data_IF_357453486798
#
_entry.id   IF_357453486798
#
_cell.length_a   1.000
_cell.length_b   1.000
_cell.length_c   1.000
_cell.angle_alpha   90.00
_cell.angle_beta   90.00
_cell.angle_gamma   90.00
#
_symmetry.space_group_name_H-M   'P 1'
#
loop_
_entity.id
_entity.type
_entity.pdbx_description
1 polymer ?
#
# COMPACT_ATOMS: atom_id res chain seq x y z
N UNK A 1 5.32 38.19 -24.88
CA UNK A 1 4.28 37.58 -24.52
C UNK A 1 4.13 38.12 -22.87
N UNK A 2 2.96 38.75 -22.38
CA UNK A 2 3.26 38.70 -21.01
C UNK A 2 2.97 37.86 -20.24
N UNK A 3 3.62 37.12 -19.57
CA UNK A 3 3.62 35.96 -18.34
C UNK A 3 2.62 36.46 -17.43
N UNK A 4 1.37 35.82 -17.54
CA UNK A 4 0.46 36.16 -16.92
C UNK A 4 0.39 35.54 -15.48
N UNK A 5 0.88 36.62 -14.54
CA UNK A 5 0.99 36.23 -12.61
C UNK A 5 -0.38 35.33 -12.47
N UNK A 6 0.07 34.23 -11.70
CA UNK A 6 -0.64 33.35 -11.25
C UNK A 6 -1.73 33.99 -10.21
N UNK A 7 -1.71 35.09 -10.14
CA UNK A 7 -2.27 35.35 -8.71
C UNK A 7 -3.72 36.36 -9.90
N UNK A 8 -4.20 36.61 -10.73
CA UNK A 8 -5.16 36.84 -11.66
C UNK A 8 -6.31 35.96 -12.17
N UNK A 9 -6.40 34.64 -11.86
CA UNK A 9 -7.15 33.81 -11.17
C UNK A 9 -8.79 33.84 -10.90
N UNK A 10 -9.62 34.36 -10.82
CA UNK A 10 -10.85 34.69 -10.12
C UNK A 10 -10.40 33.22 -9.15
N UNK A 11 -11.34 33.58 -7.77
CA UNK A 11 -11.53 32.53 -6.87
C UNK A 11 -12.34 31.45 -7.47
N UNK A 12 -12.05 30.48 -7.11
CA UNK A 12 -13.70 29.52 -7.81
C UNK A 12 -14.93 29.77 -7.10
N UNK A 13 -15.80 29.29 -8.01
CA UNK A 13 -17.32 29.44 -7.20
C UNK A 13 -17.43 28.26 -6.07
N UNK A 14 -18.75 28.44 -5.67
CA UNK A 14 -18.91 27.17 -4.80
C UNK A 14 -18.88 26.02 -5.16
N UNK A 15 -19.48 26.10 -6.40
CA UNK A 15 -20.49 24.41 -7.31
C UNK A 15 -18.75 24.36 -8.32
N UNK A 16 -17.54 25.23 -8.49
CA UNK A 16 -16.40 24.60 -8.78
C UNK A 16 -15.85 23.94 -7.77
N UNK A 17 -15.69 24.39 -6.34
CA UNK A 17 -14.85 24.11 -5.51
C UNK A 17 -15.55 22.60 -5.31
N UNK A 18 -16.95 22.31 -5.00
CA UNK A 18 -18.30 21.11 -4.59
C UNK A 18 -17.31 20.13 -5.45
N UNK A 19 -17.64 20.23 -6.92
CA UNK A 19 -17.02 19.72 -8.30
C UNK A 19 -15.71 19.16 -7.75
N UNK A 20 -14.81 20.08 -8.27
CA UNK A 20 -13.20 19.21 -7.36
C UNK A 20 -12.81 18.82 -6.40
N UNK A 21 -13.48 18.94 -4.72
CA UNK A 21 -13.52 18.68 -4.05
C UNK A 21 -13.69 16.65 -4.25
N UNK A 22 -15.14 17.17 -5.06
CA UNK A 22 -15.92 15.43 -5.75
C UNK A 22 -14.86 14.10 -6.53
N UNK A 23 -14.08 15.35 -7.59
CA UNK A 23 -13.10 14.87 -8.29
C UNK A 23 -11.92 14.23 -7.50
N UNK A 24 -11.27 14.94 -6.66
CA UNK A 24 -10.27 14.64 -5.72
C UNK A 24 -10.33 13.28 -4.95
N UNK A 25 -12.19 13.29 -4.42
CA UNK A 25 -12.25 12.17 -3.45
C UNK A 25 -12.36 11.09 -4.18
N UNK A 26 -12.92 10.74 -5.46
CA UNK A 26 -12.96 9.80 -6.38
C UNK A 26 -11.68 9.40 -7.22
N UNK A 27 -10.92 10.21 -7.26
CA UNK A 27 -9.30 9.75 -7.14
C UNK A 27 -8.63 9.33 -6.26
N UNK A 28 -9.16 9.70 -5.32
CA UNK A 28 -8.35 9.18 -3.83
C UNK A 28 -8.98 7.71 -3.20
N UNK A 29 -10.19 7.56 -3.33
CA UNK A 29 -11.29 6.29 -3.23
C UNK A 29 -10.68 5.12 -4.47
N UNK A 30 -10.65 5.58 -5.91
CA UNK A 30 -9.84 4.45 -6.93
C UNK A 30 -8.45 4.18 -6.57
N UNK A 31 -7.59 5.38 -6.11
CA UNK A 31 -6.16 4.98 -5.90
C UNK A 31 -6.34 4.38 -4.75
N UNK A 32 -7.09 4.04 -3.47
CA UNK A 32 -7.01 3.26 -2.36
C UNK A 32 -7.24 2.20 -2.90
N UNK A 33 -8.72 1.88 -3.63
CA UNK A 33 -8.97 0.50 -3.84
C UNK A 33 -8.11 -0.08 -4.84
N UNK A 34 -7.37 0.61 -5.51
CA UNK A 34 -6.13 -0.36 -6.36
C UNK A 34 -5.05 -0.46 -5.68
N UNK A 35 -4.28 -0.06 -4.75
CA UNK A 35 -3.78 -0.24 -3.44
C UNK A 35 -4.10 -1.63 -2.76
N UNK A 36 -5.51 -1.59 -2.21
CA UNK A 36 -5.75 -2.59 -1.25
C UNK A 36 -5.88 -3.85 -2.25
N UNK A 37 -6.04 -4.27 -3.76
CA UNK A 37 -6.37 -4.82 -4.83
C UNK A 37 -5.01 -5.26 -4.92
N UNK A 38 -3.73 -4.66 -5.28
CA UNK A 38 -2.30 -5.24 -4.97
C UNK A 38 -1.72 -5.46 -3.79
N UNK A 39 -2.05 -5.19 -2.86
CA UNK A 39 -2.03 -5.64 -0.89
C UNK A 39 -2.88 -7.17 -1.03
N UNK A 40 -3.82 -7.71 -1.21
CA UNK A 40 -4.53 -8.60 -1.53
C UNK A 40 -3.67 -9.71 -2.31
N UNK A 41 -3.42 -9.21 -3.62
CA UNK A 41 -3.06 -10.10 -4.26
C UNK A 41 -1.24 -10.68 -3.83
N UNK A 42 -0.71 -9.92 -3.07
CA UNK A 42 0.76 -9.96 -3.04
C UNK A 42 0.61 -10.64 -1.62
N UNK A 43 -0.29 -10.43 -0.40
CA UNK A 43 -0.34 -11.35 0.57
C UNK A 43 -0.97 -12.65 0.24
N UNK A 44 -2.24 -13.14 -0.56
CA UNK A 44 -2.30 -14.25 -1.21
C UNK A 44 -1.33 -15.39 -1.98
N UNK A 45 -0.20 -14.49 -2.62
CA UNK A 45 0.45 -15.30 -3.05
C UNK A 45 1.49 -15.25 -2.00
N UNK A 46 2.17 -14.50 -1.21
CA UNK A 46 2.64 -14.95 -0.31
C UNK A 46 2.15 -16.23 0.74
N UNK A 47 0.95 -15.83 1.15
CA UNK A 47 0.31 -17.41 1.85
C UNK A 47 0.49 -18.75 0.81
N UNK A 48 -0.09 -18.19 -0.61
CA UNK A 48 0.33 -19.78 -1.45
C UNK A 48 1.76 -20.40 -1.54
N UNK A 49 2.76 -19.58 -1.51
CA UNK A 49 3.89 -19.78 -1.46
C UNK A 49 4.82 -20.21 -0.15
N UNK A 50 4.00 -19.92 0.82
CA UNK A 50 4.24 -20.64 2.22
C UNK A 50 3.76 -21.92 2.48
N UNK A 51 2.21 -22.11 2.00
CA UNK A 51 1.61 -23.24 2.17
C UNK A 51 2.02 -24.20 1.19
N UNK A 52 2.52 -24.06 0.29
CA UNK A 52 3.41 -25.23 -1.22
C UNK A 52 5.04 -25.19 -0.67
N UNK A 53 5.17 -24.88 0.31
CA UNK A 53 6.38 -24.96 0.93
C UNK A 53 7.77 -24.68 0.08
N UNK A 54 7.36 -23.49 -0.81
CA UNK A 54 8.19 -23.31 -1.83
C UNK A 54 9.09 -22.11 -1.26
N UNK A 55 8.68 -21.34 -0.23
CA UNK A 55 9.18 -19.89 0.36
C UNK A 55 8.65 -19.83 1.84
N UNK A 56 9.59 -19.49 3.10
CA UNK A 56 9.21 -19.17 3.90
C UNK A 56 8.96 -17.50 4.06
N UNK A 57 7.19 -17.31 4.00
CA UNK A 57 6.61 -16.32 3.86
C UNK A 57 6.75 -15.14 5.30
N UNK A 58 7.20 -15.83 6.82
CA UNK A 58 7.20 -15.25 7.94
C UNK A 58 8.93 -14.55 7.73
N UNK A 59 9.79 -15.51 7.39
CA UNK A 59 11.45 -15.07 7.27
C UNK A 59 11.39 -14.06 5.81
N UNK A 60 10.59 -13.95 4.94
CA UNK A 60 10.45 -12.87 4.17
C UNK A 60 10.23 -11.56 4.61
N UNK A 61 9.13 -11.61 5.11
CA UNK A 61 8.32 -10.64 5.62
C UNK A 61 9.37 -9.88 6.77
N UNK A 62 10.11 -10.67 7.72
CA UNK A 62 11.10 -10.13 8.59
C UNK A 62 12.76 -9.52 7.78
N UNK A 63 12.92 -9.91 6.45
CA UNK A 63 13.96 -9.51 5.76
C UNK A 63 13.72 -8.44 5.25
N UNK A 64 12.09 -8.21 4.49
CA UNK A 64 11.97 -6.77 4.07
C UNK A 64 11.97 -5.83 5.35
N UNK A 65 11.13 -5.93 6.27
CA UNK A 65 11.51 -5.13 7.58
C UNK A 65 12.79 -4.94 8.05
N UNK A 66 14.04 -5.82 8.01
CA UNK A 66 15.12 -5.32 7.94
C UNK A 66 15.58 -4.40 6.88
N UNK A 67 15.10 -4.99 5.54
CA UNK A 67 15.75 -3.77 4.75
C UNK A 67 14.98 -2.39 4.38
N UNK A 68 14.00 -1.87 5.54
CA UNK A 68 13.45 -0.46 5.83
C UNK A 68 14.61 0.05 6.80
N UNK A 69 15.04 -0.61 7.50
CA UNK A 69 16.17 -0.05 8.39
C UNK A 69 17.56 0.43 8.05
N UNK A 70 17.39 0.26 6.82
CA UNK A 70 18.79 -0.14 5.71
C UNK A 70 18.22 -0.05 4.81
N UNK A 71 17.12 1.52 4.34
CA UNK A 71 16.95 1.02 2.54
C UNK A 71 17.63 1.01 1.76
N UNK A 72 17.88 0.36 0.54
CA UNK A 72 18.45 0.61 -0.65
C UNK A 72 18.51 2.12 -1.04
N UNK A 73 19.77 2.54 -1.55
CA UNK A 73 19.90 3.84 -2.45
C UNK A 73 18.69 4.57 -3.06
N UNK A 74 18.02 5.73 -3.12
CA UNK A 74 17.15 5.83 -3.94
C UNK A 74 15.84 5.81 -3.82
N UNK A 75 14.75 5.51 -2.71
CA UNK A 75 13.74 5.10 -1.64
C UNK A 75 12.71 6.66 -1.59
N UNK A 76 12.43 7.16 -2.38
CA UNK A 76 11.82 8.38 -1.65
C UNK A 76 11.05 8.28 -0.09
N UNK A 77 10.41 9.02 0.07
CA UNK A 77 10.08 9.39 1.65
C UNK A 77 8.52 8.80 1.36
N UNK A 78 8.05 8.61 0.24
CA UNK A 78 6.89 8.40 -0.07
C UNK A 78 6.54 6.77 -0.58
N UNK A 79 7.82 6.67 -1.36
CA UNK A 79 7.74 4.83 -1.05
C UNK A 79 7.76 4.09 0.46
N UNK A 80 9.13 5.09 0.92
CA UNK A 80 9.43 4.41 2.71
C UNK A 80 7.70 3.92 3.61
N UNK A 81 7.20 5.20 3.27
CA UNK A 81 5.98 5.06 4.41
C UNK A 81 4.89 3.66 3.70
N UNK A 82 4.72 4.07 2.32
CA UNK A 82 4.17 2.24 1.17
C UNK A 82 4.09 1.35 1.75
N UNK A 83 5.63 1.49 2.10
CA UNK A 83 6.32 -0.20 2.60
C UNK A 83 5.95 -0.72 4.01
N UNK A 84 6.71 1.04 4.54
CA UNK A 84 5.78 0.74 5.90
C UNK A 84 4.30 0.19 6.32
N UNK A 85 3.56 0.71 5.38
CA UNK A 85 2.33 0.10 5.57
C UNK A 85 1.82 -1.48 5.05
N UNK A 86 2.28 -1.25 3.93
CA UNK A 86 2.45 -2.81 3.42
C UNK A 86 2.95 -3.79 4.55
N UNK A 87 3.60 -3.29 5.10
CA UNK A 87 4.77 -4.48 5.93
C UNK A 87 3.75 -4.44 7.46
N UNK A 88 3.06 -3.02 7.77
CA UNK A 88 2.28 -3.78 8.59
C UNK A 88 1.14 -4.42 8.56
N UNK A 89 0.54 -4.40 7.25
CA UNK A 89 -0.37 -5.88 7.03
C UNK A 89 0.17 -6.61 6.83
N UNK A 90 1.23 -6.90 6.20
CA UNK A 90 2.18 -8.45 6.46
C UNK A 90 1.78 -8.83 7.45
N UNK A 91 2.61 -8.06 8.39
CA UNK A 91 2.68 -8.94 9.89
C UNK A 91 1.78 -8.71 10.32
N UNK A 92 0.42 -8.22 10.41
CA UNK A 92 -0.53 -8.94 11.01
C UNK A 92 -0.80 -10.20 10.56
N UNK A 93 -1.07 -10.21 9.22
CA UNK A 93 -1.22 -11.84 8.87
C UNK A 93 -0.44 -12.88 8.82
N UNK A 94 1.03 -12.60 8.78
CA UNK A 94 1.90 -13.53 9.28
C UNK A 94 2.80 -13.67 10.84
N UNK A 95 1.58 -12.66 11.69
CA UNK A 95 2.29 -12.96 13.00
C UNK A 95 1.17 -13.86 13.64
N UNK A 96 1.89 -15.25 13.53
CA UNK A 96 1.47 -16.04 14.21
C UNK A 96 2.07 -17.50 13.80
N UNK A 97 3.20 -18.38 14.46
CA UNK A 97 3.47 -19.61 14.42
C UNK A 97 3.39 -20.29 15.46
N UNK A 98 2.06 -21.09 16.43
CA UNK A 98 2.01 -22.34 17.18
C UNK A 98 0.14 -22.67 17.01
N UNK A 99 -0.45 -23.58 16.84
CA UNK A 99 -0.01 -24.88 16.79
C UNK A 99 -0.99 -25.18 15.91
N UNK A 100 -0.23 -26.41 15.36
CA UNK A 100 -0.53 -27.85 14.91
C UNK A 100 -1.68 -27.56 13.72
N UNK A 101 -2.38 -26.58 12.60
CA UNK A 101 -3.12 -27.07 11.59
C UNK A 101 -2.83 -26.71 10.48
N UNK A 102 -1.97 -27.70 9.74
CA UNK A 102 -1.65 -27.44 8.69
C UNK A 102 -2.79 -27.53 7.83
N UNK A 103 -3.76 -26.15 7.12
CA UNK A 103 -4.46 -26.26 6.29
C UNK A 103 -5.66 -25.27 6.49
N UNK A 104 -5.88 -23.96 6.35
CA UNK A 104 -6.33 -23.34 5.69
C UNK A 104 -6.31 -22.46 5.31
N UNK A 105 -6.52 -21.73 3.62
CA UNK A 105 -5.86 -20.75 3.79
C UNK A 105 -5.97 -19.46 4.19
N UNK A 106 -5.50 -18.90 4.86
CA UNK A 106 -5.54 -17.32 5.19
C UNK A 106 -5.67 -16.41 4.13
N UNK A 107 -7.28 -16.16 3.33
CA UNK A 107 -7.16 -15.14 2.40
C UNK A 107 -6.83 -13.40 3.27
N UNK A 108 -5.50 -12.75 2.77
CA UNK A 108 -5.48 -11.57 3.13
C UNK A 108 -6.34 -10.62 2.97
N UNK A 109 -6.95 -9.91 3.45
CA UNK A 109 -8.54 -9.10 3.80
C UNK A 109 -7.76 -7.62 3.46
#
# INVERSE_FOLDING_TARGET
MKDEQPDDLPPLTQEETEKWIGEVEDKAWMANAEVFACRFLLGNLLSELNDRGLMDATAFVSRLQAGLTSPPQGLSQQQKFGLEDLLRDLQLHFAHPSDGEAGSGRVFH
#
